data_IF_095242547686
#
_entry.id   IF_095242547686
#
_cell.length_a   1.000
_cell.length_b   1.000
_cell.length_c   1.000
_cell.angle_alpha   90.00
_cell.angle_beta   90.00
_cell.angle_gamma   90.00
#
_symmetry.space_group_name_H-M   'P 1'
#
loop_
_entity.id
_entity.type
_entity.pdbx_description
1 polymer ?
#
# COMPACT_ATOMS: atom_id res chain seq x y z
N UNK A 1 -2.21 -13.64 -13.95
CA UNK A 1 -2.08 -13.41 -12.62
C UNK A 1 -3.42 -13.64 -11.56
N UNK A 2 -2.37 -14.67 -10.74
CA UNK A 2 -2.93 -15.50 -9.65
C UNK A 2 -3.72 -13.89 -8.70
N UNK A 3 -4.95 -13.77 -8.86
CA UNK A 3 -5.39 -12.94 -7.36
C UNK A 3 -5.20 -13.46 -6.49
N UNK A 4 -4.22 -13.53 -5.39
CA UNK A 4 -3.78 -13.63 -4.01
C UNK A 4 -4.52 -12.88 -3.19
N UNK A 5 -6.02 -12.35 -3.12
CA UNK A 5 -6.36 -11.52 -2.39
C UNK A 5 -6.05 -12.08 -0.86
N UNK A 6 -5.73 -10.78 -0.27
CA UNK A 6 -5.43 -10.93 1.42
C UNK A 6 -7.10 -11.04 2.36
N UNK A 7 -7.37 -12.21 2.96
CA UNK A 7 -8.80 -12.34 3.82
C UNK A 7 -9.60 -11.23 3.98
N UNK A 8 -8.68 -10.16 4.43
CA UNK A 8 -9.73 -8.68 4.59
C UNK A 8 -9.97 -8.46 3.42
N UNK A 9 -9.47 -8.36 2.21
CA UNK A 9 -10.23 -7.99 1.32
C UNK A 9 -11.14 -9.06 0.51
N UNK A 10 -11.16 -10.16 0.54
CA UNK A 10 -12.05 -11.53 0.31
C UNK A 10 -13.32 -11.27 1.72
N UNK A 11 -13.79 -10.76 2.75
CA UNK A 11 -14.42 -10.31 3.61
C UNK A 11 -15.03 -9.07 3.12
N UNK A 12 -14.08 -7.74 2.97
CA UNK A 12 -14.16 -6.47 2.21
C UNK A 12 -15.40 -7.17 0.98
N UNK A 13 -15.12 -7.64 0.05
CA UNK A 13 -16.15 -7.68 -1.04
C UNK A 13 -17.39 -8.82 -0.58
N UNK A 14 -17.51 -9.30 0.34
CA UNK A 14 -18.61 -10.10 0.42
C UNK A 14 -19.33 -9.41 1.02
N UNK A 15 -19.06 -8.54 2.15
CA UNK A 15 -19.96 -7.66 3.40
C UNK A 15 -20.27 -6.05 2.26
N UNK A 16 -19.48 -5.79 0.98
CA UNK A 16 -19.86 -4.95 0.29
C UNK A 16 -21.14 -5.42 -0.66
N UNK A 17 -20.69 -6.81 -1.04
CA UNK A 17 -22.05 -7.47 -1.72
C UNK A 17 -23.24 -7.35 -0.90
N UNK A 18 -23.30 -7.38 0.37
CA UNK A 18 -24.21 -7.78 1.11
C UNK A 18 -25.08 -6.64 1.17
N UNK A 19 -24.34 -5.41 1.06
CA UNK A 19 -25.03 -3.84 1.04
C UNK A 19 -26.11 -3.71 -0.23
N UNK A 20 -25.08 -4.27 -1.54
CA UNK A 20 -25.48 -4.31 -2.58
C UNK A 20 -27.18 -4.77 -2.66
N UNK A 21 -26.85 -6.15 -1.75
CA UNK A 21 -27.93 -7.05 -1.86
C UNK A 21 -29.14 -6.78 -0.88
N UNK A 22 -28.98 -5.48 -0.14
CA UNK A 22 -29.87 -5.09 0.72
C UNK A 22 -30.03 -5.84 1.85
N UNK A 23 -28.68 -6.86 2.39
CA UNK A 23 -28.98 -7.61 3.47
C UNK A 23 -28.40 -7.35 4.30
N UNK A 24 -27.45 -5.66 4.28
CA UNK A 24 -26.36 -5.20 5.70
C UNK A 24 -26.69 -4.34 5.01
N UNK A 25 -26.49 -3.11 6.52
CA UNK A 25 -26.78 -1.39 6.21
C UNK A 25 -25.27 -1.49 6.32
N UNK A 26 -25.04 0.08 5.74
CA UNK A 26 -24.07 0.53 6.00
C UNK A 26 -23.09 1.35 7.49
N UNK A 27 -23.72 0.88 8.33
CA UNK A 27 -23.83 1.12 9.37
C UNK A 27 -23.04 -0.15 10.19
N UNK A 28 -23.56 -0.95 9.87
CA UNK A 28 -23.30 -2.87 10.61
C UNK A 28 -21.90 -2.68 9.41
N UNK A 29 -21.71 -2.28 7.91
CA UNK A 29 -20.57 -3.34 7.66
C UNK A 29 -19.55 -1.99 7.91
N UNK A 30 -19.62 -1.17 8.43
CA UNK A 30 -18.71 -0.13 9.03
C UNK A 30 -17.64 -0.76 10.02
N UNK A 31 -18.65 -0.91 11.18
CA UNK A 31 -18.66 -1.82 12.19
C UNK A 31 -17.43 -3.26 12.07
N UNK A 32 -18.30 -4.21 10.99
CA UNK A 32 -17.36 -5.22 10.75
C UNK A 32 -16.19 -4.93 9.91
N UNK A 33 -16.16 -3.85 9.15
CA UNK A 33 -14.86 -4.01 7.93
C UNK A 33 -13.60 -3.14 9.24
N UNK A 34 -13.99 -2.32 9.99
CA UNK A 34 -13.57 -1.45 10.98
C UNK A 34 -13.11 -0.24 10.65
N UNK A 35 -13.96 0.54 9.38
CA UNK A 35 -14.37 1.32 8.75
C UNK A 35 -14.99 2.47 9.54
N UNK A 36 -14.98 3.77 8.83
CA UNK A 36 -16.00 4.75 9.03
C UNK A 36 -17.42 4.86 7.75
N UNK A 37 -19.01 4.27 8.26
CA UNK A 37 -19.71 4.67 7.05
C UNK A 37 -19.45 5.35 5.80
N UNK A 38 -19.04 6.35 6.02
CA UNK A 38 -18.12 7.15 4.68
C UNK A 38 -17.42 6.39 3.38
N UNK A 39 -16.47 5.08 4.50
CA UNK A 39 -15.33 4.81 3.73
C UNK A 39 -16.33 3.85 3.22
N UNK A 40 -16.98 3.08 4.18
CA UNK A 40 -17.84 2.10 3.46
C UNK A 40 -18.78 2.37 2.01
N UNK A 41 -19.55 3.57 2.10
CA UNK A 41 -20.66 3.65 1.09
C UNK A 41 -19.26 4.52 0.09
N UNK A 42 -18.21 4.89 -0.09
CA UNK A 42 -17.12 5.17 -1.51
C UNK A 42 -17.02 3.68 -1.55
N UNK A 43 -16.46 2.24 -1.23
CA UNK A 43 -16.43 1.35 -1.51
C UNK A 43 -17.60 0.94 -2.20
N UNK A 44 -18.67 1.33 -1.79
CA UNK A 44 -19.81 0.73 -2.74
C UNK A 44 -20.00 1.56 -3.87
N UNK A 45 -19.78 2.18 -3.86
CA UNK A 45 -19.95 3.38 -4.89
C UNK A 45 -19.04 3.00 -6.19
N UNK A 46 -17.54 2.51 -5.86
CA UNK A 46 -16.57 1.67 -6.18
C UNK A 46 -16.92 0.16 -7.10
N UNK A 47 -17.55 0.12 -6.35
CA UNK A 47 -18.22 -1.73 -6.35
C UNK A 47 -19.05 -1.63 -7.78
N UNK A 48 -20.05 -0.44 -7.64
CA UNK A 48 -21.05 -0.83 -8.22
C UNK A 48 -20.25 0.06 -9.94
N UNK A 49 -19.68 0.65 -9.74
CA UNK A 49 -18.83 1.22 -10.72
C UNK A 49 -17.95 0.06 -11.84
N UNK A 50 -17.26 -0.45 -10.63
CA UNK A 50 -15.83 -1.58 -11.37
C UNK A 50 -16.20 -2.96 -11.19
N UNK A 51 -17.36 -3.09 -9.87
CA UNK A 51 -17.23 -4.23 -9.12
C UNK A 51 -16.01 -5.02 -8.50
N UNK A 52 -16.16 -6.46 -8.55
CA UNK A 52 -15.21 -6.68 -7.13
C UNK A 52 -13.41 -6.39 -7.48
N UNK A 53 -13.36 -5.59 -8.56
CA UNK A 53 -11.98 -4.82 -9.36
C UNK A 53 -11.47 -3.82 -8.44
N UNK A 54 -13.02 -2.61 -8.04
CA UNK A 54 -12.92 -1.66 -7.87
C UNK A 54 -12.44 -1.77 -5.91
N UNK A 55 -12.21 -2.32 -5.60
CA UNK A 55 -12.47 -2.70 -4.07
C UNK A 55 -10.58 -3.16 -4.02
N UNK A 56 -10.13 -3.87 -4.91
CA UNK A 56 -8.45 -3.84 -5.00
C UNK A 56 -7.55 -2.86 -4.80
N UNK A 57 -6.63 -2.64 -4.07
CA UNK A 57 -5.51 -1.69 -4.07
C UNK A 57 -5.40 -1.27 -5.38
N UNK A 58 -5.58 0.14 -6.03
CA UNK A 58 -5.01 0.23 -7.02
C UNK A 58 -3.67 0.80 -7.05
N UNK A 59 -3.11 0.31 -5.79
CA UNK A 59 -1.45 0.54 -5.53
C UNK A 59 -0.98 -0.82 -6.01
N UNK A 60 -1.39 -2.09 -6.05
CA UNK A 60 -1.22 -3.12 -6.50
C UNK A 60 -0.38 -3.34 -7.62
N UNK A 61 0.87 -3.72 -7.11
CA UNK A 61 1.58 -4.03 -8.83
C UNK A 61 2.11 -2.64 -8.97
N UNK A 62 2.31 -1.51 -8.25
CA UNK A 62 2.56 -0.29 -8.34
C UNK A 62 3.78 0.14 -7.61
N UNK A 63 4.75 0.80 -8.19
CA UNK A 63 6.03 1.60 -6.90
C UNK A 63 5.40 2.21 -6.09
N UNK A 64 5.34 2.54 -4.91
CA UNK A 64 4.86 2.97 -4.36
C UNK A 64 5.39 5.02 -4.38
N UNK A 65 4.59 6.02 -3.52
CA UNK A 65 4.87 7.50 -4.24
C UNK A 65 6.27 8.27 -4.00
N UNK A 66 6.69 7.61 -2.48
CA UNK A 66 7.70 8.24 -2.33
C UNK A 66 9.18 6.58 -2.80
N UNK A 67 9.11 6.08 -3.80
CA UNK A 67 9.93 4.99 -3.91
C UNK A 67 11.17 5.91 -4.30
N UNK A 68 12.06 5.62 -4.00
CA UNK A 68 13.66 5.66 -4.70
C UNK A 68 13.97 5.38 -6.02
N UNK A 69 14.15 6.13 -7.03
CA UNK A 69 14.40 5.44 -8.58
C UNK A 69 15.52 4.72 -7.83
N UNK A 70 15.50 3.20 -9.14
CA UNK A 70 16.53 1.98 -8.69
C UNK A 70 17.84 2.51 -9.01
N UNK A 71 18.17 3.42 -9.73
CA UNK A 71 19.52 3.54 -9.70
C UNK A 71 20.28 4.16 -8.87
N UNK A 72 19.37 5.52 -8.02
CA UNK A 72 19.62 6.21 -6.43
C UNK A 72 19.83 4.97 -5.80
N UNK A 73 18.91 4.39 -5.12
CA UNK A 73 18.97 2.62 -4.67
C UNK A 73 20.33 2.17 -4.64
N UNK A 74 20.67 1.67 -6.14
CA UNK A 74 21.28 0.76 -6.52
C UNK A 74 22.81 1.80 -5.77
N UNK A 75 22.94 2.77 -6.47
CA UNK A 75 24.19 3.53 -5.72
C UNK A 75 24.50 3.47 -4.74
N UNK A 76 23.28 4.22 -4.08
CA UNK A 76 23.66 4.13 -2.49
C UNK A 76 23.83 2.70 -2.09
N UNK A 77 23.22 1.55 -2.29
CA UNK A 77 23.73 0.01 -1.96
C UNK A 77 25.48 -0.13 -2.11
N UNK A 78 25.83 -0.12 -3.42
CA UNK A 78 27.28 0.03 -3.90
C UNK A 78 27.93 0.43 -2.91
N UNK A 79 27.93 2.00 -2.57
CA UNK A 79 28.49 2.76 -2.02
C UNK A 79 28.55 2.09 -0.34
N UNK A 80 27.45 1.65 0.42
CA UNK A 80 27.54 0.84 1.59
C UNK A 80 28.58 0.20 1.52
N UNK A 81 28.20 -0.91 0.82
CA UNK A 81 28.64 -2.41 0.48
C UNK A 81 30.56 -2.11 0.26
N UNK A 82 30.98 -0.95 -0.48
CA UNK A 82 32.28 -0.66 -0.98
C UNK A 82 32.98 0.28 0.46
N UNK A 83 32.35 0.99 1.05
CA UNK A 83 33.12 1.64 1.67
C UNK A 83 32.23 1.94 3.46
N UNK A 84 31.48 1.34 3.51
CA UNK A 84 30.29 1.51 5.21
C UNK A 84 29.92 0.34 5.80
N UNK A 85 30.57 -1.00 5.32
CA UNK A 85 29.64 -2.26 5.21
C UNK A 85 29.71 -2.20 7.28
N UNK A 86 30.80 -1.78 7.92
CA UNK A 86 30.13 -1.91 9.55
C UNK A 86 29.51 -1.16 10.49
N UNK A 87 29.08 -0.36 8.99
CA UNK A 87 28.08 1.14 9.34
C UNK A 87 26.67 0.65 9.89
N UNK A 88 26.03 1.41 10.82
CA UNK A 88 24.67 0.92 11.26
C UNK A 88 23.87 1.95 10.29
N UNK A 89 22.51 1.67 10.00
CA UNK A 89 21.87 2.35 8.77
C UNK A 89 21.84 4.06 8.97
N UNK A 90 21.71 3.76 9.96
CA UNK A 90 21.34 5.98 10.51
C UNK A 90 22.87 6.85 10.00
N UNK A 91 24.18 6.23 10.38
CA UNK A 91 25.45 6.55 10.08
C UNK A 91 25.98 6.28 8.68
N UNK A 92 25.24 5.42 8.09
CA UNK A 92 25.67 5.07 6.71
C UNK A 92 24.40 5.84 5.86
N UNK A 93 23.72 6.61 6.22
CA UNK A 93 22.73 7.03 5.79
C UNK A 93 23.13 8.65 5.94
N UNK A 94 23.47 9.06 6.83
CA UNK A 94 24.43 10.17 7.04
C UNK A 94 26.41 10.56 6.03
N UNK A 95 26.29 9.33 6.01
CA UNK A 95 27.48 9.57 5.22
C UNK A 95 27.39 9.68 3.51
N UNK A 96 26.23 8.88 3.48
CA UNK A 96 25.71 8.71 1.63
C UNK A 96 25.08 10.36 1.73
N UNK A 97 24.13 11.10 2.70
CA UNK A 97 24.33 12.49 2.60
C UNK A 97 25.24 13.37 2.57
N UNK A 98 26.09 13.50 3.32
CA UNK A 98 27.20 14.15 3.32
C UNK A 98 28.12 14.07 2.42
N UNK A 99 28.20 13.38 1.95
CA UNK A 99 30.08 12.77 1.28
C UNK A 99 29.53 12.48 -0.20
N UNK A 100 28.29 12.05 -0.49
CA UNK A 100 27.40 11.39 -1.68
C UNK A 100 26.77 12.19 -2.01
N UNK A 101 26.34 12.87 -1.70
CA UNK A 101 25.02 14.26 -2.01
C UNK A 101 23.79 13.06 -2.50
N UNK A 102 23.61 11.85 -2.08
CA UNK A 102 22.39 10.92 -2.10
C UNK A 102 21.57 11.02 -0.49
N UNK A 103 20.70 11.59 -1.09
CA UNK A 103 19.58 11.81 0.30
C UNK A 103 18.25 10.93 0.41
N UNK A 104 17.99 9.96 0.80
CA UNK A 104 16.88 9.07 1.22
C UNK A 104 16.53 9.18 2.75
N UNK A 105 15.57 9.68 2.61
CA UNK A 105 14.09 9.64 3.69
C UNK A 105 12.86 8.96 3.34
#
# INVERSE_FOLDING_TARGET
MLLTMTDNELLRIKVIQDICDKRLTGVEAAHLLKLSPRQVYRLVKRFVEFGAAGLISLQRGRPGNHRYDDDVKLTALAIIHEHYIDFGPTLAHEKLSEIHDIHMT
#
